data_IF_937037440042
#
_entry.id   IF_937037440042
#
_cell.length_a   1.000
_cell.length_b   1.000
_cell.length_c   1.000
_cell.angle_alpha   90.00
_cell.angle_beta   90.00
_cell.angle_gamma   90.00
#
_symmetry.space_group_name_H-M   'P 1'
#
loop_
_entity.id
_entity.type
_entity.pdbx_description
1 polymer ?
#
# COMPACT_ATOMS: atom_id res chain seq x y z
N UNK A 1 -11.80 0.91 6.46
CA UNK A 1 -12.00 2.19 6.90
C UNK A 1 -11.66 3.36 6.43
N UNK A 2 -12.10 4.42 6.03
CA UNK A 2 -11.83 5.27 5.35
C UNK A 2 -10.73 5.90 4.94
N UNK A 3 -10.19 5.91 3.99
CA UNK A 3 -8.75 6.56 3.72
C UNK A 3 -8.98 8.41 3.21
N UNK A 4 -7.87 8.73 4.33
CA UNK A 4 -7.46 10.27 4.25
C UNK A 4 -6.72 10.45 2.59
N UNK A 5 -6.98 11.64 2.38
CA UNK A 5 -5.70 12.24 1.09
C UNK A 5 -4.48 11.85 1.09
N UNK A 6 -4.16 11.16 1.07
CA UNK A 6 -2.64 11.00 0.24
C UNK A 6 -1.49 12.24 0.17
N UNK A 7 -0.54 12.11 0.76
CA UNK A 7 0.35 13.25 0.55
C UNK A 7 0.75 13.19 -0.94
N UNK A 8 1.15 13.66 -1.57
CA UNK A 8 1.70 13.27 -3.38
C UNK A 8 3.13 13.53 -3.48
N UNK A 9 3.60 11.94 -3.26
CA UNK A 9 4.86 11.35 -3.04
C UNK A 9 4.73 10.33 -4.21
N UNK A 10 3.71 9.68 -4.71
CA UNK A 10 3.91 8.40 -5.10
C UNK A 10 4.07 8.44 -7.23
N UNK A 11 4.37 9.48 -7.51
CA UNK A 11 4.38 9.63 -8.74
C UNK A 11 5.77 9.03 -9.68
N UNK A 12 6.54 9.12 -9.14
CA UNK A 12 7.87 8.82 -9.33
C UNK A 12 7.97 7.41 -10.07
N UNK A 13 7.15 6.30 -9.91
CA UNK A 13 7.56 4.45 -9.94
C UNK A 13 6.55 4.08 -10.66
N UNK A 14 5.43 4.34 -11.35
CA UNK A 14 4.35 3.92 -11.74
C UNK A 14 3.74 3.15 -11.21
N UNK A 15 3.26 3.30 -9.90
CA UNK A 15 2.76 2.91 -8.71
C UNK A 15 1.89 3.89 -8.20
N UNK A 16 0.86 4.08 -8.36
CA UNK A 16 0.39 5.23 -7.29
C UNK A 16 0.11 4.72 -5.65
N UNK A 17 0.79 5.17 -5.01
CA UNK A 17 0.66 4.84 -3.64
C UNK A 17 -0.25 6.06 -3.10
N UNK A 18 -1.02 5.60 -2.08
CA UNK A 18 -1.55 7.01 -1.35
C UNK A 18 -1.37 6.66 -0.15
N UNK A 19 -0.78 7.31 0.88
CA UNK A 19 -0.56 7.36 2.22
C UNK A 19 -2.11 7.46 3.15
N UNK A 20 -2.31 6.64 4.23
CA UNK A 20 -3.28 6.40 5.05
C UNK A 20 -2.92 7.53 6.51
N UNK A 21 -4.08 7.44 7.30
CA UNK A 21 -3.28 7.93 8.48
C UNK A 21 -2.73 6.25 9.14
N UNK A 22 -1.93 6.52 10.09
CA UNK A 22 -1.21 5.47 10.50
C UNK A 22 -2.64 5.02 11.89
N UNK A 23 -3.16 6.08 12.06
CA UNK A 23 -4.43 5.39 13.26
C UNK A 23 -5.38 4.46 13.42
N UNK A 24 -5.24 4.14 11.70
CA UNK A 24 -5.96 2.67 10.96
C UNK A 24 -5.38 2.02 11.44
N UNK A 25 -4.16 1.78 11.29
CA UNK A 25 -3.75 0.76 11.60
C UNK A 25 -3.08 0.32 13.05
N UNK A 26 -3.47 1.14 13.74
CA UNK A 26 -3.07 0.95 15.56
C UNK A 26 -2.71 -0.62 16.17
N UNK A 27 -3.70 -1.87 15.43
CA UNK A 27 -4.00 -3.32 16.06
C UNK A 27 -3.27 -3.82 14.59
N UNK A 28 -2.73 -3.52 14.02
CA UNK A 28 -1.98 -3.99 12.81
C UNK A 28 -0.90 -4.32 12.96
N UNK A 29 0.32 -5.67 12.98
CA UNK A 29 1.39 -5.65 12.52
C UNK A 29 2.08 -5.06 11.59
N UNK A 30 3.45 -4.57 11.58
CA UNK A 30 4.00 -3.80 10.72
C UNK A 30 4.41 -4.98 9.78
N UNK A 31 4.45 -4.70 8.46
CA UNK A 31 4.72 -5.61 7.31
C UNK A 31 4.12 -5.01 6.12
N UNK A 32 3.94 -6.10 5.22
CA UNK A 32 3.11 -6.17 3.97
C UNK A 32 1.91 -6.76 4.03
N UNK A 33 0.77 -6.76 3.61
CA UNK A 33 0.06 -7.15 3.45
C UNK A 33 -1.14 -6.99 1.58
N UNK A 34 -1.61 -8.12 1.59
CA UNK A 34 -2.58 -8.12 0.41
C UNK A 34 -3.78 -7.64 0.83
N UNK A 35 -4.50 -6.54 -0.11
CA UNK A 35 -5.53 -6.18 0.58
C UNK A 35 -7.28 -5.95 -0.48
N UNK A 36 -8.10 -5.87 -0.59
CA UNK A 36 -9.13 -5.34 -1.38
C UNK A 36 -9.62 -4.38 -0.77
N UNK A 37 -9.53 -3.11 -2.19
CA UNK A 37 -10.21 -1.69 -2.05
C UNK A 37 -11.21 -1.81 -2.84
N UNK A 38 -12.34 -1.02 -2.32
CA UNK A 38 -13.63 -0.79 -2.64
C UNK A 38 -13.53 0.90 -2.88
N UNK A 39 -13.73 0.95 -4.15
CA UNK A 39 -13.69 2.63 -4.79
C UNK A 39 -15.08 2.80 -5.69
N UNK A 40 -15.70 3.75 -4.95
CA UNK A 40 -17.25 4.27 -5.88
C UNK A 40 -18.10 2.50 -6.41
N UNK A 41 -17.60 1.85 -5.74
CA UNK A 41 -18.52 0.64 -6.30
C UNK A 41 -17.63 -0.55 -6.87
N UNK A 42 -16.50 -0.05 -7.10
CA UNK A 42 -15.68 -1.00 -8.23
C UNK A 42 -14.41 -1.45 -7.18
N UNK A 43 -14.02 -2.80 -6.98
CA UNK A 43 -13.18 -3.26 -6.35
C UNK A 43 -12.19 -3.68 -6.85
N UNK A 44 -10.92 -3.02 -6.33
CA UNK A 44 -9.77 -3.80 -6.53
C UNK A 44 -8.57 -4.24 -5.76
N UNK A 45 -7.63 -5.01 -6.58
CA UNK A 45 -6.43 -5.38 -5.26
C UNK A 45 -5.47 -4.42 -5.15
N UNK A 46 -4.85 -4.43 -3.86
CA UNK A 46 -3.71 -3.53 -3.76
C UNK A 46 -2.93 -4.41 -2.65
N UNK A 47 -1.94 -3.79 -2.06
CA UNK A 47 -0.93 -4.36 -1.22
C UNK A 47 -1.23 -3.34 -0.26
N UNK A 48 -1.32 -3.36 1.07
CA UNK A 48 -0.76 -2.07 2.12
C UNK A 48 0.43 -2.30 3.21
N UNK A 49 1.05 -1.57 2.92
CA UNK A 49 2.37 -1.64 3.71
C UNK A 49 2.20 -0.45 5.36
N UNK A 50 2.56 -1.67 6.07
CA UNK A 50 2.91 -0.46 7.10
C UNK A 50 4.06 -1.06 8.05
N UNK A 51 4.79 0.17 8.30
CA UNK A 51 5.89 0.25 8.87
C UNK A 51 6.66 1.42 9.14
N UNK A 52 7.87 1.40 9.70
CA UNK A 52 8.68 2.22 9.39
C UNK A 52 8.89 3.40 7.99
N UNK A 53 9.17 4.77 8.09
CA UNK A 53 9.39 5.19 6.99
C UNK A 53 10.93 6.12 7.65
N UNK A 54 11.90 6.31 7.27
CA UNK A 54 13.57 6.31 7.75
C UNK A 54 13.22 8.00 6.96
N UNK A 55 12.51 8.28 6.15
CA UNK A 55 12.45 9.77 5.74
C UNK A 55 12.42 10.80 6.52
N UNK A 56 10.93 10.10 7.15
CA UNK A 56 10.27 11.03 8.02
C UNK A 56 10.41 10.60 9.68
N UNK A 57 11.09 9.50 9.60
CA UNK A 57 11.76 9.01 11.10
C UNK A 57 10.34 8.78 11.73
N UNK A 58 9.06 8.51 11.29
CA UNK A 58 7.41 8.04 11.84
C UNK A 58 7.04 6.69 11.25
N UNK A 59 6.21 6.04 12.12
CA UNK A 59 5.64 4.91 11.18
C UNK A 59 4.57 5.64 10.02
N UNK A 60 4.08 4.94 9.24
CA UNK A 60 3.64 4.90 8.13
C UNK A 60 2.51 3.84 7.23
N UNK A 61 1.45 4.45 6.54
CA UNK A 61 0.71 3.48 6.20
C UNK A 61 0.72 3.72 4.73
N UNK A 62 0.58 3.15 3.89
CA UNK A 62 0.87 3.03 2.44
C UNK A 62 -0.19 2.15 1.75
N UNK A 63 -1.24 2.34 1.06
CA UNK A 63 -1.32 1.35 -0.02
C UNK A 63 -1.59 1.66 -1.20
N UNK A 64 -0.87 0.89 -1.89
CA UNK A 64 -0.81 0.89 -3.46
C UNK A 64 -2.15 -0.50 -3.84
N UNK A 65 -2.78 0.54 -4.77
CA UNK A 65 -3.70 0.12 -6.41
C UNK A 65 -3.48 -0.78 -7.05
N UNK A 66 -3.31 -1.52 -7.21
CA UNK A 66 -3.03 -2.44 -8.34
C UNK A 66 -4.08 -2.15 -9.56
N UNK A 67 -3.42 -2.08 -10.62
CA UNK A 67 -4.33 -1.95 -12.36
C UNK A 67 -4.59 -0.18 -12.13
N UNK A 68 -4.62 0.52 -11.06
CA UNK A 68 -5.68 1.46 -11.25
C UNK A 68 -4.63 2.76 -11.65
N UNK A 69 -5.06 3.01 -12.32
CA UNK A 69 -4.00 4.61 -13.42
C UNK A 69 -5.19 5.58 -13.61
N UNK A 70 -6.28 6.11 -12.29
CA UNK A 70 -6.97 7.23 -11.90
C UNK A 70 -5.82 7.43 -10.70
N UNK A 71 -6.46 9.15 -10.45
CA UNK A 71 -6.12 9.86 -8.83
C UNK A 71 -7.41 9.63 -7.71
N UNK A 72 -6.54 8.98 -6.67
CA UNK A 72 -7.29 9.34 -5.90
C UNK A 72 -7.75 9.88 -4.76
N UNK A 73 -7.01 11.22 -5.34
CA UNK A 73 -7.66 12.79 -4.67
C UNK A 73 -8.74 12.77 -4.12
N UNK A 74 -9.57 13.23 -3.05
CA UNK A 74 -10.95 13.64 -2.84
C UNK A 74 -11.49 12.30 -3.21
N UNK A 75 -11.01 11.29 -3.03
CA UNK A 75 -12.45 9.93 -3.55
C UNK A 75 -12.14 9.15 -2.02
N UNK A 76 -13.28 8.47 -1.66
CA UNK A 76 -13.31 7.63 -0.59
C UNK A 76 -13.26 6.06 -0.94
N UNK A 77 -11.85 6.05 -0.29
CA UNK A 77 -11.67 4.36 -0.51
C UNK A 77 -12.33 3.59 0.70
N UNK A 78 -12.17 2.29 0.53
CA UNK A 78 -12.22 1.92 1.67
C UNK A 78 -11.58 0.46 1.43
N UNK A 79 -10.25 -0.09 2.46
CA UNK A 79 -9.46 -1.34 2.34
C UNK A 79 -9.40 -2.05 3.56
N UNK A 80 -9.56 -3.38 2.83
CA UNK A 80 -9.72 -4.37 3.67
C UNK A 80 -8.31 -5.03 3.77
N UNK A 81 -7.91 -5.55 4.65
CA UNK A 81 -6.68 -6.11 4.51
C UNK A 81 -7.12 -8.26 4.28
N UNK A 82 -6.40 -8.75 3.45
CA UNK A 82 -6.72 -9.87 3.23
C UNK A 82 -5.57 -11.01 4.17
N UNK A 83 -4.60 -10.39 3.95
CA UNK A 83 -3.45 -12.13 3.58
C UNK A 83 -2.04 -10.82 4.36
N UNK A 84 -1.58 -11.27 4.87
CA UNK A 84 0.25 -10.83 5.78
C UNK A 84 0.63 -11.39 4.72
N UNK A 85 1.85 -10.93 3.84
CA UNK A 85 2.88 -11.07 3.13
C UNK A 85 3.87 -11.37 3.88
N UNK A 86 4.82 -10.45 4.63
CA UNK A 86 5.71 -10.09 4.91
C UNK A 86 5.71 -9.04 6.07
N UNK A 87 7.14 -8.71 6.99
CA UNK A 87 7.65 -8.13 7.77
C UNK A 87 8.49 -6.78 6.54
N UNK A 88 8.33 -5.96 7.37
CA UNK A 88 9.14 -4.22 6.78
C UNK A 88 10.64 -4.92 6.15
N UNK A 89 11.31 -4.67 4.90
CA UNK A 89 12.34 -4.90 5.07
C UNK A 89 12.38 -4.13 3.92
N UNK A 90 14.27 -3.58 4.54
CA UNK A 90 15.08 -2.11 3.67
C UNK A 90 15.59 -2.62 2.64
N UNK A 91 15.54 -2.08 1.48
CA UNK A 91 16.29 -2.33 0.26
C UNK A 91 17.09 -1.57 -0.22
N UNK A 92 18.11 -2.08 -0.51
CA UNK A 92 19.57 -1.27 -0.94
C UNK A 92 19.31 -0.32 -2.32
N UNK A 93 18.54 -0.64 -3.03
CA UNK A 93 17.91 -0.09 -4.21
C UNK A 93 16.77 -0.30 -4.61
N UNK A 94 16.37 0.72 -5.26
CA UNK A 94 14.95 0.92 -6.13
C UNK A 94 14.77 -0.69 -7.42
N UNK A 95 15.74 -1.22 -7.73
CA UNK A 95 15.63 -2.53 -8.21
C UNK A 95 15.33 -3.35 -7.72
N UNK A 96 16.09 -3.53 -6.49
CA UNK A 96 15.50 -5.01 -5.54
C UNK A 96 14.29 -4.94 -4.63
N UNK A 97 13.49 -3.32 -4.89
CA UNK A 97 11.84 -3.37 -3.90
C UNK A 97 11.21 -3.40 -4.96
N UNK A 98 11.71 -3.15 -6.29
CA UNK A 98 10.83 -3.65 -7.38
C UNK A 98 10.58 -4.81 -7.93
N UNK A 99 11.47 -5.85 -7.89
CA UNK A 99 11.83 -7.50 -8.07
C UNK A 99 10.90 -8.04 -6.69
N UNK A 100 11.15 -7.03 -5.60
CA UNK A 100 10.51 -7.59 -4.39
C UNK A 100 9.14 -7.39 -4.53
N UNK A 101 8.13 -6.41 -4.92
CA UNK A 101 7.15 -5.95 -5.65
C UNK A 101 6.30 -6.60 -6.23
N UNK A 102 7.16 -7.44 -7.39
CA UNK A 102 6.79 -8.16 -8.15
C UNK A 102 6.25 -9.53 -7.32
N UNK A 103 7.17 -9.75 -6.77
CA UNK A 103 7.35 -11.13 -6.03
C UNK A 103 6.11 -11.33 -5.06
N UNK A 104 5.81 -10.38 -4.19
CA UNK A 104 4.92 -9.77 -3.32
C UNK A 104 3.57 -9.57 -4.38
N UNK A 105 3.29 -9.19 -5.36
CA UNK A 105 2.52 -9.42 -5.81
C UNK A 105 1.76 -11.29 -6.67
N UNK A 106 2.72 -11.27 -7.26
CA UNK A 106 2.97 -13.05 -7.77
C UNK A 106 2.36 -14.34 -6.30
N UNK A 107 2.89 -13.73 -5.10
CA UNK A 107 2.29 -14.58 -3.95
C UNK A 107 1.03 -14.20 -3.51
N UNK A 108 0.69 -13.16 -3.50
CA UNK A 108 -0.37 -12.68 -3.38
C UNK A 108 -1.57 -12.99 -4.37
N UNK A 109 -1.38 -13.11 -5.34
CA UNK A 109 -2.25 -13.57 -6.56
C UNK A 109 -2.05 -14.80 -6.95
N UNK A 110 -1.31 -15.47 -7.28
CA UNK A 110 -1.03 -17.00 -7.17
C UNK A 110 -2.17 -17.33 -6.55
N UNK A 111 -3.46 -18.27 -7.07
CA UNK A 111 -4.12 -19.26 -6.98
C UNK A 111 -3.52 -20.04 -6.70
#
# INVERSE_FOLDING_TARGET
>A
GIVLPGANNGEKVGARTANLDVALAKDLAKGLYSCKVSLEGIFYRGLIYYGFNSLTNKDCLEIHILEFNDDLYGKNITATTERYLRFPKKFKSVEKLSEQIKKDLSQSFSE
#
